data_IF_000693542915
#
_entry.id   IF_000693542915
#
_cell.length_a   1.000
_cell.length_b   1.000
_cell.length_c   1.000
_cell.angle_alpha   90.00
_cell.angle_beta   90.00
_cell.angle_gamma   90.00
#
_symmetry.space_group_name_H-M   'P 1'
#
loop_
_entity.id
_entity.type
_entity.pdbx_description
1 polymer ?
#
# COMPACT_ATOMS: atom_id res chain seq x y z
N UNK A 1 -26.15 39.50 74.97
CA UNK A 1 -25.96 40.83 74.13
C UNK A 1 -24.65 40.23 73.42
N UNK A 2 -25.18 40.53 71.53
CA UNK A 2 -24.58 40.64 70.43
C UNK A 2 -23.21 39.06 70.48
N UNK A 3 -23.97 38.11 69.31
CA UNK A 3 -23.88 38.76 67.63
C UNK A 3 -22.23 38.15 67.38
N UNK A 4 -22.37 37.91 66.26
CA UNK A 4 -21.20 37.92 64.92
C UNK A 4 -20.09 36.56 65.09
N UNK A 5 -19.87 36.33 63.91
CA UNK A 5 -20.59 35.78 62.88
C UNK A 5 -19.48 34.90 62.18
N UNK A 6 -20.39 33.57 61.80
CA UNK A 6 -19.35 32.61 61.01
C UNK A 6 -18.75 32.85 59.08
N UNK A 7 -18.01 32.11 59.38
CA UNK A 7 -17.07 32.55 57.53
C UNK A 7 -16.79 30.76 57.57
N UNK A 8 -17.59 30.34 56.42
CA UNK A 8 -17.60 28.99 56.57
C UNK A 8 -16.49 28.70 54.81
N UNK A 9 -15.10 28.13 54.93
CA UNK A 9 -14.35 27.55 54.01
C UNK A 9 -14.37 26.32 53.93
N UNK A 10 -15.36 25.92 53.25
CA UNK A 10 -15.79 23.93 52.77
C UNK A 10 -14.84 24.47 51.73
N UNK A 11 -13.40 23.49 51.57
CA UNK A 11 -13.07 23.29 50.64
C UNK A 11 -13.46 21.65 49.81
N UNK A 12 -14.64 22.66 48.97
CA UNK A 12 -15.22 21.80 47.71
C UNK A 12 -14.49 21.08 46.55
N UNK A 13 -13.76 20.20 46.21
CA UNK A 13 -12.45 19.63 45.30
C UNK A 13 -14.17 19.45 44.55
N UNK A 14 -13.74 19.63 43.42
CA UNK A 14 -14.31 19.33 42.03
C UNK A 14 -13.83 17.89 41.93
N UNK A 15 -14.32 16.99 41.77
CA UNK A 15 -13.73 15.31 41.72
C UNK A 15 -13.75 15.82 39.74
N UNK A 16 -12.31 15.46 39.83
CA UNK A 16 -11.68 15.65 38.24
C UNK A 16 -12.47 13.88 37.74
N UNK A 17 -13.25 14.04 37.23
CA UNK A 17 -13.79 13.08 35.95
C UNK A 17 -12.75 12.71 35.00
N UNK A 18 -11.81 11.78 34.85
CA UNK A 18 -10.51 11.54 33.95
C UNK A 18 -11.58 11.48 32.33
N UNK A 19 -11.38 12.47 31.39
CA UNK A 19 -11.21 12.38 30.50
C UNK A 19 -10.31 11.75 29.64
N UNK A 20 -9.81 10.60 29.68
CA UNK A 20 -8.53 9.96 29.18
C UNK A 20 -8.61 10.60 27.75
N UNK A 21 -7.68 11.29 27.16
CA UNK A 21 -6.85 11.35 25.98
C UNK A 21 -7.18 12.31 24.88
N UNK A 22 -8.20 13.05 24.82
CA UNK A 22 -8.59 13.85 23.65
C UNK A 22 -6.96 13.95 22.86
N UNK A 23 -7.12 13.58 21.40
CA UNK A 23 -6.43 13.73 20.84
C UNK A 23 -6.59 14.83 19.74
N UNK A 24 -5.46 15.80 19.88
CA UNK A 24 -5.34 17.56 20.12
C UNK A 24 -5.73 17.82 18.38
N UNK A 25 -5.83 16.70 17.36
CA UNK A 25 -5.76 16.78 15.95
C UNK A 25 -6.95 16.34 15.25
N UNK A 26 -7.70 16.04 15.99
CA UNK A 26 -9.12 15.57 15.83
C UNK A 26 -9.88 16.71 16.02
N UNK A 27 -11.17 16.70 14.87
CA UNK A 27 -12.28 17.68 14.78
C UNK A 27 -12.96 17.63 16.31
N UNK A 28 -13.56 18.23 16.89
CA UNK A 28 -14.54 18.18 17.91
C UNK A 28 -16.46 17.51 17.38
N UNK A 29 -16.71 16.96 18.20
CA UNK A 29 -17.45 15.90 17.67
C UNK A 29 -18.60 17.06 17.48
N UNK A 30 -19.38 16.58 16.41
CA UNK A 30 -20.48 17.65 15.59
C UNK A 30 -21.67 16.98 14.88
N UNK A 31 -22.73 16.60 15.22
CA UNK A 31 -23.69 16.20 14.19
C UNK A 31 -23.34 14.27 14.91
N UNK A 32 -23.16 13.55 14.04
CA UNK A 32 -23.16 12.33 14.12
C UNK A 32 -21.46 11.81 14.72
N UNK A 33 -20.46 12.83 14.57
CA UNK A 33 -19.11 12.53 14.03
C UNK A 33 -18.88 12.60 16.03
N UNK A 34 -17.90 11.23 16.23
CA UNK A 34 -17.27 11.15 17.38
C UNK A 34 -15.86 10.66 17.74
N UNK A 35 -15.03 11.91 18.04
CA UNK A 35 -13.82 11.83 17.64
C UNK A 35 -13.32 10.37 18.85
N UNK A 36 -14.00 9.84 19.83
CA UNK A 36 -13.57 8.94 20.75
C UNK A 36 -13.43 7.60 19.33
N UNK A 37 -15.07 7.31 18.73
CA UNK A 37 -14.54 6.20 17.74
C UNK A 37 -14.34 6.38 15.90
N UNK A 38 -13.16 7.41 15.83
CA UNK A 38 -12.20 7.82 14.80
C UNK A 38 -11.43 6.54 14.60
N UNK A 39 -11.69 6.00 13.88
CA UNK A 39 -10.28 4.86 13.00
C UNK A 39 -10.26 4.69 12.05
N UNK A 40 -8.49 4.98 11.72
CA UNK A 40 -8.36 4.49 10.51
C UNK A 40 -8.15 3.88 9.76
N UNK A 41 -8.78 3.13 8.63
CA UNK A 41 -9.09 2.08 8.47
C UNK A 41 -7.80 1.19 7.65
N UNK A 42 -6.66 1.88 7.44
CA UNK A 42 -5.87 1.37 6.30
C UNK A 42 -4.58 0.09 7.23
N UNK A 43 -4.72 -1.11 6.96
CA UNK A 43 -3.94 -2.26 7.48
C UNK A 43 -2.55 -2.44 6.78
N UNK A 44 -1.73 -2.18 7.48
CA UNK A 44 -0.16 -2.19 6.81
C UNK A 44 0.70 -3.34 8.02
N UNK A 45 1.72 -4.27 7.25
CA UNK A 45 2.62 -5.42 7.70
C UNK A 45 3.58 -5.33 7.09
N UNK A 46 4.88 -6.30 7.79
CA UNK A 46 5.81 -6.48 7.11
C UNK A 46 6.72 -7.22 7.84
N UNK A 47 7.50 -8.46 6.76
CA UNK A 47 7.80 -9.49 7.29
C UNK A 47 9.30 -9.66 6.70
N UNK A 48 10.24 -10.07 7.49
CA UNK A 48 11.61 -9.81 7.62
C UNK A 48 12.26 -10.89 7.67
N UNK A 49 13.67 -11.44 7.18
CA UNK A 49 14.51 -12.45 7.38
C UNK A 49 15.61 -11.59 7.94
N UNK A 50 16.17 -11.84 9.25
CA UNK A 50 16.97 -10.85 10.18
C UNK A 50 17.89 -11.16 9.71
N UNK A 51 18.57 -11.94 9.13
CA UNK A 51 19.52 -12.52 8.64
C UNK A 51 19.99 -11.84 7.21
N UNK A 52 18.68 -11.28 6.70
CA UNK A 52 18.74 -10.83 5.10
C UNK A 52 18.88 -12.04 3.85
N UNK A 53 18.52 -13.45 4.10
CA UNK A 53 18.09 -14.52 3.44
C UNK A 53 17.18 -14.17 2.51
N UNK A 54 17.11 -14.27 0.72
CA UNK A 54 16.03 -13.87 0.68
C UNK A 54 15.54 -15.56 0.08
N UNK A 55 14.08 -15.54 0.54
CA UNK A 55 13.45 -16.46 0.74
C UNK A 55 12.03 -16.23 0.00
N UNK A 56 11.07 -17.54 -0.57
CA UNK A 56 10.05 -17.92 -1.18
C UNK A 56 9.12 -17.65 0.07
N UNK A 57 9.15 -17.98 1.14
CA UNK A 57 8.70 -18.67 2.35
C UNK A 57 7.95 -17.01 3.10
N UNK A 58 8.99 -15.91 2.70
CA UNK A 58 8.84 -14.31 3.37
C UNK A 58 7.51 -13.89 2.32
N UNK A 59 7.43 -13.94 1.20
CA UNK A 59 6.38 -13.60 0.43
C UNK A 59 4.86 -14.43 0.79
N UNK A 60 5.51 -15.62 0.51
CA UNK A 60 3.90 -16.16 1.64
C UNK A 60 3.50 -15.88 2.47
N UNK A 61 4.38 -15.81 3.71
CA UNK A 61 4.22 -15.13 4.64
C UNK A 61 3.67 -13.53 4.52
N UNK A 62 3.95 -12.96 3.87
CA UNK A 62 3.44 -11.30 3.42
C UNK A 62 1.60 -11.88 2.90
N UNK A 63 1.90 -12.22 1.95
CA UNK A 63 0.88 -12.70 1.42
C UNK A 63 -0.28 -13.17 2.76
N UNK A 64 0.10 -14.24 3.91
CA UNK A 64 -1.14 -14.34 4.86
C UNK A 64 -1.33 -12.84 5.85
N UNK A 65 -0.03 -11.75 6.32
CA UNK A 65 -0.35 -11.04 6.89
C UNK A 65 -1.43 -10.22 5.56
N UNK A 66 -1.51 -10.41 4.51
CA UNK A 66 -2.50 -9.33 3.62
C UNK A 66 -3.97 -9.78 3.97
N UNK A 67 -3.84 -11.47 3.64
CA UNK A 67 -4.95 -11.70 3.55
C UNK A 67 -5.66 -11.42 5.50
N UNK A 68 -5.11 -11.37 6.42
CA UNK A 68 -5.39 -11.59 7.59
C UNK A 68 -5.69 -9.72 8.12
N UNK A 69 -5.18 -8.77 6.96
CA UNK A 69 -5.93 -7.72 7.03
C UNK A 69 -7.19 -7.05 6.30
N UNK A 70 -7.53 -7.88 5.52
CA UNK A 70 -8.63 -8.17 4.51
C UNK A 70 -9.83 -7.63 5.69
N UNK A 71 -10.06 -7.65 6.98
CA UNK A 71 -11.27 -7.25 7.73
C UNK A 71 -11.07 -5.60 7.77
N UNK A 72 -9.58 -5.22 7.58
CA UNK A 72 -9.55 -3.56 7.45
C UNK A 72 -9.15 -2.80 6.39
N UNK A 73 -9.67 -3.70 4.73
CA UNK A 73 -9.69 -3.29 4.04
C UNK A 73 -11.26 -2.66 3.96
N UNK A 74 -10.94 -1.40 3.30
CA UNK A 74 -12.45 -1.04 2.57
C UNK A 74 -12.81 -2.37 1.21
N UNK A 75 -14.20 -2.70 1.67
CA UNK A 75 -15.24 -3.14 0.45
C UNK A 75 -15.55 -1.92 -0.58
N UNK A 76 -15.74 -2.26 -1.59
CA UNK A 76 -15.63 -1.40 -2.90
C UNK A 76 -17.51 -1.49 -2.82
N UNK A 77 -18.58 -0.91 -3.57
CA UNK A 77 -19.42 -1.32 -3.93
C UNK A 77 -20.00 -2.80 -4.52
N UNK A 78 -19.15 -3.54 -4.55
CA UNK A 78 -19.20 -4.88 -4.92
C UNK A 78 -18.59 -5.98 -4.53
N UNK A 79 -19.02 -6.99 -3.66
CA UNK A 79 -18.42 -7.84 -2.54
C UNK A 79 -16.91 -8.35 -3.19
N UNK A 80 -16.77 -8.19 -4.45
CA UNK A 80 -15.17 -8.68 -5.15
C UNK A 80 -14.41 -7.78 -5.76
N UNK A 81 -14.86 -6.28 -4.77
CA UNK A 81 -13.72 -5.46 -5.57
C UNK A 81 -13.61 -4.28 -4.40
N UNK A 82 -12.73 -4.20 -4.26
CA UNK A 82 -11.89 -3.69 -2.80
C UNK A 82 -10.68 -2.19 -3.23
N UNK A 83 -10.79 -1.41 -2.09
CA UNK A 83 -9.76 -0.15 -2.78
C UNK A 83 -8.73 -0.72 -2.95
N UNK A 84 -7.77 -1.70 -2.66
CA UNK A 84 -6.41 -2.39 -3.00
C UNK A 84 -5.69 -2.91 -2.09
N UNK A 85 -5.26 -3.53 -2.91
CA UNK A 85 -4.01 -4.68 -1.75
C UNK A 85 -2.55 -4.96 -2.66
N UNK A 86 -1.58 -5.03 -2.21
CA UNK A 86 -0.51 -5.43 -2.40
C UNK A 86 0.87 -5.29 -1.08
N UNK A 87 1.97 -6.27 -2.29
CA UNK A 87 3.02 -6.03 -1.70
C UNK A 87 4.38 -5.91 -1.67
N UNK A 88 5.17 -4.96 -1.27
CA UNK A 88 6.34 -4.81 -2.17
C UNK A 88 7.26 -5.51 -1.41
N UNK A 89 8.30 -5.60 -2.69
CA UNK A 89 9.78 -7.15 -2.67
C UNK A 89 11.05 -5.91 -3.16
N UNK A 90 12.09 -6.93 -2.59
CA UNK A 90 13.64 -6.91 -3.22
C UNK A 90 12.76 -7.31 -4.46
N UNK A 91 13.78 -6.95 -5.63
CA UNK A 91 13.60 -7.68 -6.88
C UNK A 91 14.85 -8.97 -7.19
N UNK A 92 13.44 -9.84 -7.39
CA UNK A 92 13.82 -11.16 -7.35
C UNK A 92 14.71 -11.58 -8.64
N UNK A 93 15.91 -11.75 -8.40
CA UNK A 93 16.86 -11.37 -9.15
C UNK A 93 16.98 -13.27 -9.71
N UNK A 94 16.63 -13.84 -9.07
CA UNK A 94 16.69 -15.39 -9.70
C UNK A 94 15.35 -15.85 -10.33
N UNK A 95 14.41 -14.87 -10.11
CA UNK A 95 12.88 -15.29 -10.67
C UNK A 95 13.12 -15.06 -11.99
N UNK A 96 13.81 -13.10 -12.27
CA UNK A 96 13.80 -12.79 -13.35
C UNK A 96 14.80 -13.07 -14.45
N UNK A 97 16.32 -13.59 -13.88
CA UNK A 97 17.22 -14.22 -14.49
C UNK A 97 16.20 -15.87 -15.46
N UNK A 98 15.86 -16.32 -14.87
CA UNK A 98 15.11 -17.87 -15.22
C UNK A 98 14.33 -16.66 -16.62
N UNK A 99 13.13 -15.78 -16.11
CA UNK A 99 12.37 -15.89 -17.16
C UNK A 99 13.14 -15.52 -18.91
N UNK A 100 14.15 -14.21 -18.49
CA UNK A 100 15.06 -13.66 -19.24
C UNK A 100 15.75 -14.36 -20.16
N UNK A 101 16.37 -15.53 -19.24
CA UNK A 101 17.56 -16.76 -19.57
C UNK A 101 16.05 -17.45 -21.25
N UNK A 102 14.97 -17.89 -20.59
CA UNK A 102 14.19 -18.24 -21.62
C UNK A 102 13.90 -17.82 -23.14
N UNK A 103 13.94 -16.49 -23.00
CA UNK A 103 14.08 -15.39 -23.93
C UNK A 103 15.50 -15.07 -24.97
N UNK A 104 16.52 -16.09 -24.38
CA UNK A 104 18.01 -15.98 -24.84
C UNK A 104 18.89 -14.52 -24.43
N UNK A 105 18.22 -13.66 -23.23
CA UNK A 105 18.77 -12.54 -22.79
C UNK A 105 19.42 -12.76 -21.54
N UNK A 106 20.58 -13.11 -21.80
CA UNK A 106 21.51 -12.59 -20.14
C UNK A 106 21.51 -11.48 -19.38
N UNK A 107 20.80 -11.36 -18.40
CA UNK A 107 20.91 -10.16 -17.34
C UNK A 107 22.48 -9.53 -16.89
N UNK A 108 22.41 -8.37 -16.53
CA UNK A 108 23.29 -8.06 -15.77
C UNK A 108 23.25 -8.53 -14.49
N UNK A 109 24.46 -8.56 -13.42
CA UNK A 109 24.55 -8.76 -11.81
C UNK A 109 24.07 -8.20 -11.18
N UNK A 110 23.40 -8.87 -9.94
CA UNK A 110 21.86 -8.40 -9.14
C UNK A 110 23.03 -7.04 -8.93
N UNK A 111 21.95 -6.18 -8.46
CA UNK A 111 22.26 -4.56 -8.82
C UNK A 111 22.87 -3.95 -9.85
N UNK A 112 23.23 -4.38 -10.88
CA UNK A 112 23.45 -3.42 -12.46
C UNK A 112 22.59 -3.51 -12.95
N UNK A 113 21.22 -3.63 -12.97
CA UNK A 113 19.83 -3.99 -13.42
C UNK A 113 19.05 -3.24 -12.71
N UNK A 114 17.99 -2.28 -13.28
CA UNK A 114 16.59 -1.97 -12.90
C UNK A 114 15.57 -2.05 -13.57
N UNK A 115 14.40 -2.26 -12.76
CA UNK A 115 13.23 -2.72 -12.99
C UNK A 115 12.35 -1.94 -12.34
N UNK A 116 11.29 -1.03 -13.56
CA UNK A 116 10.17 -0.41 -13.51
C UNK A 116 8.70 -1.16 -13.34
N UNK A 117 7.81 -1.29 -12.99
CA UNK A 117 6.60 -2.10 -12.67
C UNK A 117 5.74 -0.47 -13.21
N UNK A 118 4.84 -0.75 -14.74
CA UNK A 118 4.14 0.25 -14.97
C UNK A 118 2.63 -0.42 -15.15
N UNK A 119 1.78 0.10 -15.02
CA UNK A 119 0.52 0.59 -15.43
C UNK A 119 -0.31 1.16 -16.67
N UNK A 120 -0.28 0.92 -18.05
CA UNK A 120 -0.19 1.50 -19.05
C UNK A 120 -1.78 1.53 -19.42
N UNK A 121 -2.16 2.10 -20.50
CA UNK A 121 -3.27 2.17 -21.37
C UNK A 121 -3.87 0.86 -21.70
N UNK A 122 -4.94 0.39 -21.82
CA UNK A 122 -6.14 -1.00 -22.62
C UNK A 122 -5.30 -0.91 -23.72
N UNK A 123 -5.28 0.33 -24.28
CA UNK A 123 -5.68 0.33 -25.54
C UNK A 123 -3.94 0.26 -26.14
N UNK A 124 -3.69 -0.79 -27.13
CA UNK A 124 -2.04 -0.93 -27.66
C UNK A 124 -1.19 -0.02 -28.17
N UNK A 125 -2.34 0.76 -29.40
CA UNK A 125 -1.18 2.24 -29.76
C UNK A 125 -0.93 3.07 -28.94
N UNK A 126 -1.64 3.32 -27.62
CA UNK A 126 -1.25 4.21 -26.53
C UNK A 126 -0.50 3.69 -25.76
N UNK A 127 -0.14 2.14 -25.85
CA UNK A 127 0.93 1.47 -24.83
C UNK A 127 2.30 2.15 -25.51
N UNK A 128 2.37 1.56 -26.70
CA UNK A 128 3.05 1.68 -27.66
C UNK A 128 3.46 3.03 -27.44
N UNK A 129 2.97 4.16 -27.72
CA UNK A 129 3.51 5.03 -27.51
C UNK A 129 4.18 5.78 -26.32
N UNK A 130 3.47 5.27 -25.17
CA UNK A 130 4.05 5.32 -24.05
C UNK A 130 4.89 4.78 -23.64
N UNK A 131 5.54 3.47 -24.04
CA UNK A 131 6.88 2.78 -23.82
C UNK A 131 7.90 3.05 -24.68
N UNK A 132 7.61 3.64 -26.04
CA UNK A 132 8.25 4.37 -26.77
C UNK A 132 9.05 5.52 -25.88
N UNK A 133 8.39 6.31 -25.31
CA UNK A 133 8.29 7.77 -24.72
C UNK A 133 9.00 7.54 -23.42
N UNK A 134 9.49 6.04 -22.40
CA UNK A 134 9.86 5.19 -21.60
C UNK A 134 11.08 5.06 -22.03
N UNK A 135 11.38 4.74 -23.59
CA UNK A 135 12.47 3.92 -23.89
C UNK A 135 13.58 5.02 -24.32
N UNK A 136 12.78 6.46 -25.06
CA UNK A 136 13.52 7.28 -25.50
C UNK A 136 13.87 8.63 -23.97
N UNK A 137 13.29 8.29 -23.09
CA UNK A 137 14.28 8.93 -22.10
C UNK A 137 15.28 8.03 -21.11
N UNK A 138 15.18 6.83 -21.35
CA UNK A 138 16.20 6.27 -20.24
C UNK A 138 17.21 5.44 -21.41
N UNK A 139 17.14 6.19 -22.52
CA UNK A 139 18.38 5.67 -23.73
C UNK A 139 18.70 7.61 -23.56
N UNK A 140 18.55 8.42 -23.28
CA UNK A 140 18.58 9.72 -23.04
C UNK A 140 19.41 9.87 -21.80
N UNK A 141 19.39 9.15 -20.94
CA UNK A 141 19.28 9.14 -19.62
C UNK A 141 20.64 8.28 -19.34
N UNK A 142 21.00 7.39 -20.39
CA UNK A 142 22.46 7.31 -20.72
C UNK A 142 22.02 5.43 -20.32
N UNK A 143 20.85 4.60 -19.69
CA UNK A 143 20.72 3.36 -19.65
C UNK A 143 20.34 2.82 -20.84
N UNK A 144 21.10 1.36 -20.53
CA UNK A 144 20.76 0.38 -21.35
C UNK A 144 19.48 -0.35 -21.69
N UNK A 145 18.87 -0.38 -22.50
CA UNK A 145 17.25 -1.25 -22.30
C UNK A 145 18.01 -2.36 -22.67
N UNK A 146 16.94 -3.17 -21.44
CA UNK A 146 17.04 -4.72 -21.75
C UNK A 146 15.64 -5.02 -22.43
N UNK A 147 14.55 -4.86 -22.19
CA UNK A 147 13.74 -4.68 -22.81
C UNK A 147 12.27 -4.89 -21.90
N UNK A 148 11.28 -4.98 -22.50
CA UNK A 148 9.64 -4.75 -21.98
C UNK A 148 9.18 -6.71 -21.70
N UNK A 149 8.23 -6.49 -19.95
CA UNK A 149 8.21 -7.89 -19.65
C UNK A 149 6.65 -7.46 -19.79
N UNK A 150 5.62 -8.10 -20.07
CA UNK A 150 4.46 -8.15 -19.96
C UNK A 150 3.73 -8.61 -18.59
N UNK A 151 3.35 -8.55 -17.50
CA UNK A 151 3.41 -9.35 -16.47
C UNK A 151 1.60 -10.23 -16.46
N UNK A 152 1.95 -11.56 -16.24
CA UNK A 152 0.68 -12.18 -16.32
C UNK A 152 -0.30 -12.34 -15.52
N UNK A 153 -1.41 -11.59 -15.28
CA UNK A 153 -2.56 -11.64 -14.82
C UNK A 153 -3.88 -12.58 -14.74
N UNK A 154 -4.52 -12.52 -13.42
CA UNK A 154 -5.55 -13.39 -14.25
C UNK A 154 -6.64 -12.27 -13.32
N UNK A 155 -7.73 -12.12 -13.45
CA UNK A 155 -8.95 -11.53 -13.65
C UNK A 155 -10.62 -11.26 -13.55
N UNK A 156 -10.66 -13.18 -13.41
CA UNK A 156 -11.49 -13.94 -13.59
C UNK A 156 -12.45 -13.25 -12.65
N UNK A 157 -12.10 -13.02 -11.03
CA UNK A 157 -12.70 -12.70 -9.91
C UNK A 157 -13.13 -11.64 -9.71
N UNK A 158 -12.93 -10.27 -10.33
CA UNK A 158 -12.70 -9.15 -10.03
C UNK A 158 -14.08 -8.45 -10.13
N UNK A 159 -14.64 -7.53 -9.19
CA UNK A 159 -15.78 -6.83 -9.98
C UNK A 159 -15.82 -5.91 -11.18
N UNK A 160 -17.05 -5.66 -11.50
CA UNK A 160 -17.20 -4.99 -12.64
C UNK A 160 -16.68 -3.24 -12.64
N UNK A 161 -16.63 -3.15 -11.54
CA UNK A 161 -16.01 -1.85 -10.86
C UNK A 161 -14.14 -1.69 -11.50
N UNK A 162 -13.39 -2.34 -10.75
CA UNK A 162 -12.16 -2.68 -10.67
C UNK A 162 -11.74 -2.98 -12.62
N UNK A 163 -12.53 -4.06 -12.82
CA UNK A 163 -12.20 -4.42 -14.66
C UNK A 163 -12.17 -3.12 -15.50
N UNK A 164 -13.32 -2.24 -15.21
CA UNK A 164 -13.40 -1.28 -15.70
C UNK A 164 -11.89 -0.09 -15.59
N UNK A 165 -11.24 -0.10 -14.64
CA UNK A 165 -10.40 0.44 -14.37
C UNK A 165 -9.30 -0.20 -14.51
N UNK A 166 -8.91 -1.82 -15.03
CA UNK A 166 -7.79 -2.34 -14.90
C UNK A 166 -6.87 -2.06 -15.71
N UNK A 167 -5.77 -1.57 -15.58
CA UNK A 167 -4.55 -1.07 -17.01
C UNK A 167 -3.85 -2.19 -17.11
N UNK A 168 -3.36 -2.23 -18.37
CA UNK A 168 -2.15 -3.39 -18.96
C UNK A 168 -0.86 -2.96 -17.85
N UNK A 169 -0.85 -4.39 -16.91
CA UNK A 169 0.47 -3.71 -16.21
C UNK A 169 1.63 -4.81 -16.79
N UNK A 170 2.87 -4.07 -16.80
CA UNK A 170 4.49 -4.55 -17.56
C UNK A 170 5.48 -3.86 -16.88
N UNK A 171 6.16 -4.57 -17.08
CA UNK A 171 7.56 -4.18 -16.46
C UNK A 171 8.87 -4.02 -17.40
N UNK A 172 9.53 -2.71 -16.86
CA UNK A 172 10.89 -2.49 -17.96
C UNK A 172 11.75 -2.77 -17.32
N UNK A 173 13.09 -3.65 -18.16
CA UNK A 173 14.34 -3.25 -17.91
C UNK A 173 15.65 -3.15 -18.31
#
# INVERSE_FOLDING_TARGET
>A
MSAQQKSAHENTHPKENGAHGANRFLPAAQGLYDPAQERDACGMGFVVDIAGVPAHEIVAQALTVLHNLSHRGAAGSEKNSGDGAGILLQIPDRFFRAIWQEMGVVLPPAGQYGVAQFFLSPDQQQRQQSQQLVNDLAQAAGFALIGWRDVPTCNDSLGQTALRGEPFPCQFF
#
